data_IF_894655261706
#
_entry.id   IF_894655261706
#
_cell.length_a   1.000
_cell.length_b   1.000
_cell.length_c   1.000
_cell.angle_alpha   90.00
_cell.angle_beta   90.00
_cell.angle_gamma   90.00
#
_symmetry.space_group_name_H-M   'P 1'
#
loop_
_entity.id
_entity.type
_entity.pdbx_description
1 polymer ?
#
# COMPACT_ATOMS: atom_id res chain seq x y z
N UNK A 1 6.60 0.78 15.51
CA UNK A 1 7.84 0.42 15.47
C UNK A 1 8.04 -1.63 14.91
N UNK A 2 7.42 -2.16 14.64
CA UNK A 2 7.18 -3.75 13.94
C UNK A 2 7.44 -2.72 12.30
N UNK A 3 6.05 -1.86 11.96
CA UNK A 3 5.73 -1.25 10.93
C UNK A 3 7.25 -0.91 10.32
N UNK A 4 7.60 0.52 10.89
CA UNK A 4 9.29 0.91 10.42
C UNK A 4 9.86 0.00 9.94
N UNK A 5 10.59 -1.16 11.05
CA UNK A 5 11.04 -2.22 11.03
C UNK A 5 11.17 -2.84 9.25
N UNK A 6 9.81 -2.87 9.08
CA UNK A 6 9.11 -3.77 7.80
C UNK A 6 9.44 -3.12 6.82
N UNK A 7 9.16 -1.56 6.53
CA UNK A 7 9.53 -0.46 5.43
C UNK A 7 10.72 -0.68 5.33
N UNK A 8 11.97 -0.26 5.82
CA UNK A 8 13.56 -0.37 5.65
C UNK A 8 13.69 -1.62 5.76
N UNK A 9 13.33 -2.92 6.16
CA UNK A 9 13.57 -3.94 5.31
C UNK A 9 13.42 -4.20 3.80
N UNK A 10 11.96 -3.94 3.80
CA UNK A 10 11.72 -3.28 1.88
C UNK A 10 13.16 -3.18 0.91
N UNK A 11 13.13 -1.68 1.53
CA UNK A 11 14.17 -0.85 0.42
C UNK A 11 15.62 -1.36 0.96
N UNK A 12 16.23 -2.18 1.61
CA UNK A 12 17.64 -2.60 1.84
C UNK A 12 17.68 -4.23 1.12
N UNK A 13 15.97 -4.90 0.90
CA UNK A 13 16.42 -6.03 0.52
C UNK A 13 17.20 -6.00 -0.83
N UNK A 14 17.94 -7.73 -1.05
CA UNK A 14 18.82 -7.34 -2.50
C UNK A 14 17.67 -8.09 -3.22
N UNK A 15 16.70 -8.03 -3.35
CA UNK A 15 15.27 -8.30 -3.88
C UNK A 15 16.03 -8.03 -5.66
N UNK A 16 15.82 -8.69 -6.91
CA UNK A 16 16.48 -8.05 -7.91
C UNK A 16 15.36 -7.33 -8.63
N UNK A 17 14.11 -7.12 -8.00
CA UNK A 17 12.80 -6.53 -7.92
C UNK A 17 13.33 -4.99 -7.64
N UNK A 18 12.74 -4.47 -8.54
CA UNK A 18 12.66 -2.89 -8.21
C UNK A 18 11.22 -1.94 -8.19
N UNK A 19 10.22 -3.16 -8.10
CA UNK A 19 8.79 -2.69 -7.68
C UNK A 19 8.45 -3.18 -6.09
N UNK A 20 8.17 -2.35 -5.36
CA UNK A 20 7.27 -2.85 -4.09
C UNK A 20 5.95 -2.49 -3.77
N UNK A 21 5.38 -2.92 -3.18
CA UNK A 21 3.75 -2.60 -2.70
C UNK A 21 3.75 -2.40 -1.73
N UNK A 22 2.44 -1.67 -1.54
CA UNK A 22 2.25 -1.37 -0.04
C UNK A 22 0.75 -1.20 0.20
N UNK A 23 0.01 -1.62 0.53
CA UNK A 23 -1.13 -1.89 0.47
C UNK A 23 -1.83 -1.61 1.82
N UNK A 24 -2.46 -0.64 2.09
CA UNK A 24 -3.42 -0.14 3.40
C UNK A 24 -4.55 -0.63 3.30
N UNK A 25 -5.24 -1.32 4.29
CA UNK A 25 -6.20 -1.92 4.61
C UNK A 25 -7.21 -1.06 5.44
N UNK A 26 -8.53 -0.49 5.27
CA UNK A 26 -9.58 0.08 5.87
C UNK A 26 -10.76 0.03 5.66
N UNK A 27 -11.45 0.39 6.40
CA UNK A 27 -13.31 0.31 5.75
C UNK A 27 -13.28 1.65 4.92
N UNK A 28 -14.60 1.56 4.00
CA UNK A 28 -14.94 3.04 3.26
C UNK A 28 -16.57 2.82 4.03
N UNK A 29 -16.66 4.16 4.27
CA UNK A 29 -18.03 4.78 4.89
C UNK A 29 -17.24 6.10 6.25
N UNK A 30 -18.66 6.49 5.99
CA UNK A 30 -18.21 7.59 7.30
C UNK A 30 -18.29 7.32 8.43
N UNK A 31 -19.01 6.34 8.49
CA UNK A 31 -18.63 5.46 10.00
C UNK A 31 -17.61 4.67 10.66
N UNK A 32 -16.31 5.29 9.71
CA UNK A 32 -15.05 4.64 9.71
C UNK A 32 -14.48 5.79 9.97
N UNK A 33 -14.48 6.92 9.83
CA UNK A 33 -13.67 8.16 9.54
C UNK A 33 -13.16 8.06 11.23
N UNK A 34 -11.98 8.38 10.91
CA UNK A 34 -11.08 8.44 12.22
C UNK A 34 -10.87 7.78 12.95
N UNK A 35 -11.11 6.33 12.86
CA UNK A 35 -11.14 5.13 13.61
C UNK A 35 -9.84 3.87 13.09
N UNK A 36 -9.77 3.31 13.90
CA UNK A 36 -8.76 2.20 14.02
C UNK A 36 -8.56 1.69 13.15
N UNK A 37 -10.49 1.39 12.35
CA UNK A 37 -10.32 0.35 11.03
C UNK A 37 -9.94 1.21 9.84
N UNK A 38 -9.14 2.44 10.06
CA UNK A 38 -8.99 3.22 8.94
C UNK A 38 -7.00 3.90 8.98
N UNK A 39 -6.67 2.98 9.89
CA UNK A 39 -5.30 2.96 10.58
C UNK A 39 -4.74 2.51 8.99
N UNK A 40 -4.81 1.37 7.85
CA UNK A 40 -3.89 1.88 6.86
C UNK A 40 -3.69 2.68 6.29
N UNK A 41 -5.15 3.23 5.72
CA UNK A 41 -5.45 4.35 5.05
C UNK A 41 -4.80 5.06 5.15
N UNK A 42 -4.62 6.10 6.80
CA UNK A 42 -3.81 7.08 7.53
C UNK A 42 -2.51 6.66 7.02
N UNK A 43 -1.64 6.02 7.59
CA UNK A 43 -0.36 5.59 6.84
C UNK A 43 -0.03 5.81 5.57
N UNK A 44 -0.95 5.13 4.41
CA UNK A 44 -0.80 5.74 3.50
C UNK A 44 -0.90 6.97 2.48
N UNK A 45 -1.72 7.77 3.54
CA UNK A 45 -1.81 8.88 2.83
C UNK A 45 -0.81 9.57 3.43
N UNK A 46 -0.46 9.30 4.56
CA UNK A 46 0.59 9.85 4.75
C UNK A 46 2.37 9.68 4.32
N UNK A 47 2.35 8.37 4.09
CA UNK A 47 3.31 7.79 2.86
C UNK A 47 3.27 9.06 1.84
N UNK A 48 2.01 8.86 1.06
CA UNK A 48 1.67 9.45 -0.28
C UNK A 48 2.32 11.48 -0.20
N UNK A 49 2.22 11.80 1.20
CA UNK A 49 2.38 13.03 1.55
C UNK A 49 3.77 13.16 1.21
N UNK A 50 4.54 12.59 2.11
CA UNK A 50 6.39 12.47 1.84
C UNK A 50 6.82 12.32 0.87
N UNK A 51 6.32 11.07 -0.16
CA UNK A 51 6.60 10.75 -1.55
C UNK A 51 6.27 12.03 -2.73
N UNK A 52 4.94 12.70 -1.92
CA UNK A 52 5.02 14.01 -2.74
C UNK A 52 4.13 13.66 -4.14
N UNK A 53 3.17 12.41 -4.08
CA UNK A 53 2.28 11.91 -4.71
C UNK A 53 0.84 11.84 -4.87
N UNK A 54 0.10 11.80 -5.49
CA UNK A 54 -1.08 11.65 -5.11
C UNK A 54 -1.83 10.50 -5.35
N UNK A 55 -3.48 10.32 -4.83
CA UNK A 55 -3.83 8.73 -5.14
C UNK A 55 -4.65 9.10 -6.23
N UNK A 56 -5.11 7.95 -7.35
CA UNK A 56 -6.05 7.90 -8.36
C UNK A 56 -6.64 6.84 -8.29
N UNK A 57 -8.19 6.72 -9.17
CA UNK A 57 -8.99 6.22 -9.15
C UNK A 57 -8.34 5.04 -9.68
N UNK A 58 -8.54 3.62 -9.48
CA UNK A 58 -8.44 2.42 -10.57
C UNK A 58 -8.86 1.28 -10.14
N UNK A 59 -8.86 0.72 -10.92
CA UNK A 59 -9.81 -0.98 -10.78
C UNK A 59 -9.24 -1.29 -8.93
N UNK A 60 -10.33 -1.66 -8.72
CA UNK A 60 -10.54 -1.90 -6.96
C UNK A 60 -9.82 -1.48 -5.85
N UNK A 61 -9.51 0.17 -5.90
CA UNK A 61 -8.42 0.45 -5.49
C UNK A 61 -8.37 2.19 -5.85
N UNK A 62 -7.89 3.10 -5.05
CA UNK A 62 -6.53 3.91 -5.32
C UNK A 62 -5.53 3.79 -5.22
N UNK A 63 -4.74 4.52 -5.97
CA UNK A 63 -3.40 4.31 -6.46
C UNK A 63 -2.38 5.53 -6.53
N UNK A 64 -1.49 4.98 -6.01
CA UNK A 64 -0.23 6.36 -6.10
C UNK A 64 1.10 5.93 -5.89
N UNK A 65 1.80 6.23 -7.32
CA UNK A 65 3.25 5.51 -7.46
C UNK A 65 4.20 6.72 -7.25
N UNK A 66 4.85 5.94 -7.10
CA UNK A 66 6.41 7.18 -6.85
C UNK A 66 7.50 6.20 -6.66
N UNK A 67 9.09 7.14 -7.25
CA UNK A 67 10.42 6.47 -7.12
C UNK A 67 10.87 6.98 -6.19
N UNK A 68 11.55 5.93 -5.45
CA UNK A 68 12.45 6.45 -3.84
C UNK A 68 13.92 5.70 -4.17
N UNK A 69 14.88 6.13 -4.27
CA UNK A 69 16.29 5.85 -4.81
C UNK A 69 16.26 4.59 -6.06
N UNK A 70 15.72 4.84 -6.84
CA UNK A 70 15.82 3.95 -7.88
C UNK A 70 15.12 2.49 -8.09
N UNK A 71 14.05 3.05 -6.80
CA UNK A 71 12.87 1.87 -6.67
C UNK A 71 11.05 2.08 -7.46
N UNK A 72 10.64 1.75 -7.76
CA UNK A 72 9.07 2.36 -7.98
C UNK A 72 8.35 1.56 -6.92
N UNK A 73 8.00 2.17 -6.14
CA UNK A 73 6.65 2.22 -4.84
C UNK A 73 5.60 2.43 -5.16
N UNK A 74 4.48 1.52 -5.46
CA UNK A 74 2.81 1.47 -5.70
C UNK A 74 2.22 1.22 -3.95
N UNK A 75 1.49 2.50 -4.05
CA UNK A 75 0.93 2.25 -2.78
C UNK A 75 -1.01 2.51 -3.20
N UNK A 76 -1.22 0.93 -3.08
CA UNK A 76 -2.73 0.65 -2.83
C UNK A 76 -3.57 0.88 -1.77
N UNK A 77 -4.66 1.20 -1.88
CA UNK A 77 -5.41 1.57 -0.96
C UNK A 77 -7.31 0.51 -1.41
N UNK A 78 -7.22 -0.38 -1.18
CA UNK A 78 -7.98 -1.20 -1.66
C UNK A 78 -10.11 -0.14 -1.44
N UNK A 79 -10.59 -0.30 -2.44
CA UNK A 79 -11.99 0.53 -2.10
C UNK A 79 -13.28 -0.23 -2.16
N UNK A 80 -12.27 -1.35 -1.27
CA UNK A 80 -13.71 -2.38 -1.05
C UNK A 80 -13.44 -2.68 0.51
N UNK A 81 -14.47 -3.34 0.88
CA UNK A 81 -14.61 -3.63 2.36
C UNK A 81 -13.47 -4.61 2.61
N UNK A 82 -13.06 -4.67 3.93
CA UNK A 82 -12.09 -4.87 4.30
C UNK A 82 -12.27 -6.70 3.75
N UNK A 83 -13.13 -7.18 4.11
CA UNK A 83 -13.30 -8.52 3.88
C UNK A 83 -12.82 -8.98 2.00
N UNK A 84 -12.82 -8.17 1.17
CA UNK A 84 -12.56 -7.55 -0.39
C UNK A 84 -11.22 -7.41 -0.20
N UNK A 85 -10.58 -7.11 0.66
CA UNK A 85 -8.78 -6.97 0.24
C UNK A 85 -7.99 -7.33 -0.10
N UNK A 86 -8.08 -8.92 -0.04
CA UNK A 86 -7.46 -9.77 -0.37
C UNK A 86 -7.72 -10.01 -2.46
N UNK A 87 -8.42 -9.70 -2.54
CA UNK A 87 -8.84 -9.73 -4.21
C UNK A 87 -8.11 -8.49 -4.81
N UNK A 88 -7.89 -6.99 -4.10
CA UNK A 88 -7.55 -6.19 -4.42
C UNK A 88 -5.98 -6.26 -4.58
N UNK A 89 -5.36 -7.14 -3.55
CA UNK A 89 -3.94 -7.09 -3.26
C UNK A 89 -3.68 -8.44 -4.47
N UNK A 90 -4.38 -9.20 -4.52
CA UNK A 90 -4.39 -10.17 -5.63
C UNK A 90 -3.90 -9.76 -6.79
N UNK A 91 -5.01 -8.64 -7.46
CA UNK A 91 -4.99 -7.90 -8.76
C UNK A 91 -3.46 -7.11 -8.65
N UNK A 92 -3.63 -6.58 -8.13
CA UNK A 92 -2.32 -5.64 -8.11
C UNK A 92 -1.21 -6.24 -7.66
N UNK A 93 -0.95 -7.50 -6.98
CA UNK A 93 0.25 -7.91 -7.00
C UNK A 93 0.39 -8.41 -8.51
N UNK A 94 -0.27 -9.15 -9.34
CA UNK A 94 0.04 -10.08 -10.48
C UNK A 94 0.24 -9.03 -11.41
N UNK A 95 -1.23 -7.95 -11.06
CA UNK A 95 -0.93 -6.67 -12.17
C UNK A 95 0.57 -5.71 -12.31
N UNK A 96 1.10 -5.74 -11.41
CA UNK A 96 2.69 -5.11 -11.00
C UNK A 96 3.67 -5.81 -10.80
N UNK A 97 3.02 -7.38 -10.97
CA UNK A 97 4.20 -8.18 -11.26
C UNK A 97 5.52 -8.26 -10.11
N UNK A 98 4.96 -7.89 -8.68
CA UNK A 98 5.22 -7.63 -7.62
C UNK A 98 5.71 -9.25 -6.92
N UNK A 99 6.97 -9.23 -6.27
CA UNK A 99 7.63 -10.24 -5.76
C UNK A 99 6.63 -10.36 -4.35
N UNK A 100 6.48 -11.36 -3.74
CA UNK A 100 5.95 -12.00 -2.25
C UNK A 100 6.73 -10.68 -1.22
N UNK A 101 7.86 -10.99 -1.63
CA UNK A 101 9.01 -9.96 -0.43
C UNK A 101 8.89 -8.72 -0.79
N UNK A 102 8.29 -8.40 -1.68
CA UNK A 102 8.53 -6.61 -1.98
C UNK A 102 7.12 -6.04 -1.41
N UNK A 103 6.49 -6.79 -0.84
CA UNK A 103 4.71 -6.45 -0.41
C UNK A 103 4.56 -6.41 1.47
N UNK A 104 3.84 -4.82 1.18
CA UNK A 104 3.62 -4.91 2.49
C UNK A 104 2.25 -5.03 2.61
N UNK A 105 1.23 -5.10 3.74
CA UNK A 105 0.18 -4.87 3.83
C UNK A 105 -0.47 -4.36 5.65
N UNK A 106 -0.52 -3.13 5.64
CA UNK A 106 -0.52 -2.36 6.60
C UNK A 106 -2.11 -2.55 6.96
N UNK A 107 -2.54 -2.73 7.90
CA UNK A 107 -3.83 -3.30 8.60
C UNK A 107 -3.60 -2.86 10.48
N UNK A 108 -5.00 -2.73 11.00
CA UNK A 108 -4.99 -2.67 12.29
C UNK A 108 -5.62 -3.99 12.79
#
# INVERSE_FOLDING_TARGET
MYFFEKVVSLFTSKSDMNKYLIIGIGNIGDDYVNTRHNIGFDVLDKLSDILNVNFESVKLALRAESKFKGKKIILIKPNNYVNNSGKSLLYWKNKEKVSNDNILVVCD
#
